data_IF_105497589953
#
_entry.id   IF_105497589953
#
_cell.length_a   1.000
_cell.length_b   1.000
_cell.length_c   1.000
_cell.angle_alpha   90.00
_cell.angle_beta   90.00
_cell.angle_gamma   90.00
#
_symmetry.space_group_name_H-M   'P 1'
#
loop_
_entity.id
_entity.type
_entity.pdbx_description
1 polymer ?
#
# COMPACT_ATOMS: atom_id res chain seq x y z
N UNK A 1 8.54 3.95 12.54
CA UNK A 1 9.37 3.21 12.58
C UNK A 1 10.01 3.36 11.08
N UNK A 2 11.76 3.03 11.09
CA UNK A 2 12.74 3.94 10.29
C UNK A 2 12.92 3.54 9.12
N UNK A 3 12.26 2.65 8.49
CA UNK A 3 12.00 2.02 6.99
C UNK A 3 10.43 2.97 6.29
N UNK A 4 9.97 3.35 7.23
CA UNK A 4 8.61 3.72 6.88
C UNK A 4 8.91 5.42 6.84
N UNK A 5 9.45 5.60 7.87
CA UNK A 5 9.88 6.85 7.89
C UNK A 5 10.73 7.44 6.61
N UNK A 6 12.11 6.68 6.67
CA UNK A 6 12.89 6.78 5.00
C UNK A 6 11.91 6.50 3.83
N UNK A 7 11.55 5.66 3.62
CA UNK A 7 10.28 6.12 2.94
C UNK A 7 9.19 6.93 2.54
N UNK A 8 8.69 7.80 3.51
CA UNK A 8 8.13 9.05 3.74
C UNK A 8 9.14 9.83 3.01
N UNK A 9 10.45 10.58 3.28
CA UNK A 9 11.17 11.38 3.02
C UNK A 9 12.26 11.25 1.83
N UNK A 10 12.00 9.85 0.94
CA UNK A 10 12.66 10.10 -0.04
C UNK A 10 11.46 9.80 -1.30
N UNK A 11 9.83 10.14 -0.77
CA UNK A 11 9.38 10.21 -2.12
C UNK A 11 8.93 8.48 -2.08
N UNK A 12 9.33 7.47 -1.78
CA UNK A 12 8.48 6.07 -2.40
C UNK A 12 7.64 5.45 -1.35
N UNK A 13 6.82 5.04 -2.02
CA UNK A 13 5.71 3.75 -1.89
C UNK A 13 5.91 2.93 -1.48
N UNK A 14 6.09 2.44 -0.13
CA UNK A 14 6.26 1.22 0.92
C UNK A 14 4.74 0.15 1.16
N UNK A 15 4.97 -0.80 0.56
CA UNK A 15 3.58 -1.85 0.78
C UNK A 15 4.07 -3.08 1.60
N UNK A 16 3.28 -3.32 2.76
CA UNK A 16 3.75 -4.46 3.56
C UNK A 16 2.67 -5.49 3.97
N UNK A 17 2.89 -6.49 4.22
CA UNK A 17 2.02 -7.71 4.53
C UNK A 17 1.11 -7.65 3.04
N UNK A 18 1.95 -7.78 2.24
CA UNK A 18 1.63 -8.48 1.02
C UNK A 18 1.14 -10.01 0.54
N UNK A 19 -0.25 -10.00 0.90
CA UNK A 19 -0.62 -11.37 0.30
C UNK A 19 -1.71 -11.52 -0.46
N UNK A 20 -1.82 -12.65 -1.66
CA UNK A 20 -2.98 -12.50 -2.81
C UNK A 20 -3.22 -11.24 -3.13
N UNK A 21 -4.01 -10.29 -3.54
CA UNK A 21 -4.58 -9.24 -3.52
C UNK A 21 -4.77 -8.22 -2.62
N UNK A 22 -4.14 -8.10 -1.64
CA UNK A 22 -3.81 -7.44 -0.48
C UNK A 22 -2.59 -6.88 0.35
N UNK A 23 -2.54 -5.52 0.55
CA UNK A 23 -1.08 -5.15 1.00
C UNK A 23 -1.83 -3.84 1.68
N UNK A 24 -0.67 -3.27 2.66
CA UNK A 24 -0.94 -2.48 3.45
C UNK A 24 0.39 -1.28 3.18
N UNK A 25 -0.53 0.16 2.45
CA UNK A 25 0.11 0.77 2.39
C UNK A 25 0.51 1.88 3.84
N UNK A 26 2.04 1.91 3.57
CA UNK A 26 2.74 2.64 4.89
C UNK A 26 3.03 3.91 4.42
N UNK A 27 3.05 4.34 2.84
CA UNK A 27 3.74 5.67 2.78
C UNK A 27 3.02 5.89 1.17
N UNK A 28 3.13 7.04 0.82
CA UNK A 28 2.69 7.75 -0.51
C UNK A 28 1.26 6.99 -1.12
N UNK A 29 0.35 6.54 -0.06
CA UNK A 29 -1.14 6.30 -0.95
C UNK A 29 -1.64 6.85 -2.30
N UNK A 30 -1.73 7.91 -1.92
CA UNK A 30 -2.40 8.83 -3.19
C UNK A 30 -1.32 8.28 -4.85
N UNK A 31 -0.62 7.64 -4.94
CA UNK A 31 0.08 6.94 -6.08
C UNK A 31 -0.27 5.49 -6.01
N UNK A 32 -1.62 5.18 -5.33
CA UNK A 32 -2.30 3.69 -5.79
C UNK A 32 -3.00 3.95 -6.47
N UNK A 33 -3.00 2.89 -7.40
CA UNK A 33 -4.53 2.94 -8.04
C UNK A 33 -5.43 1.56 -7.38
N UNK A 34 -6.40 1.61 -6.62
CA UNK A 34 -6.94 0.83 -5.90
C UNK A 34 -8.02 0.32 -7.09
N UNK A 35 -8.08 -1.35 -7.41
CA UNK A 35 -8.48 -1.83 -8.40
C UNK A 35 -9.58 -1.92 -7.67
N UNK A 36 -11.01 -1.68 -8.07
CA UNK A 36 -12.36 -1.55 -6.95
C UNK A 36 -12.92 -2.70 -7.35
N UNK A 37 -12.24 -3.88 -7.90
CA UNK A 37 -12.90 -5.52 -7.94
C UNK A 37 -13.26 -5.84 -6.51
N UNK A 38 -14.48 -4.97 -5.76
CA UNK A 38 -15.18 -6.29 -5.17
C UNK A 38 -15.63 -7.32 -5.92
N UNK A 39 -15.13 -8.32 -5.31
CA UNK A 39 -15.99 -9.79 -5.32
C UNK A 39 -17.05 -9.57 -4.57
N UNK A 40 -18.51 -9.33 -4.45
CA UNK A 40 -19.69 -9.38 -3.74
C UNK A 40 -19.88 -11.06 -3.79
N UNK A 41 -19.27 -11.41 -2.43
CA UNK A 41 -19.54 -12.57 -1.89
C UNK A 41 -21.29 -12.68 -1.74
N UNK A 42 -21.87 -13.25 -2.40
CA UNK A 42 -23.54 -13.34 -2.05
C UNK A 42 -24.13 -13.67 -0.68
#
# INVERSE_FOLDING_TARGET
SLAVDFAKELGITLFAFCREQRATCYSHAYRTISDSKTNKAG
#
